data_IF_537834342305
#
_entry.id   IF_537834342305
#
_cell.length_a   1.000
_cell.length_b   1.000
_cell.length_c   1.000
_cell.angle_alpha   90.00
_cell.angle_beta   90.00
_cell.angle_gamma   90.00
#
_symmetry.space_group_name_H-M   'P 1'
#
loop_
_entity.id
_entity.type
_entity.pdbx_description
1 polymer ?
#
# COMPACT_ATOMS: atom_id res chain seq x y z
N UNK A 1 13.70 28.68 -18.63
CA UNK A 1 13.38 28.01 -17.20
C UNK A 1 11.92 27.56 -16.69
N UNK A 2 11.04 27.81 -17.29
CA UNK A 2 9.39 27.26 -16.85
C UNK A 2 9.81 25.32 -16.88
N UNK A 3 10.30 24.97 -17.43
CA UNK A 3 10.42 22.96 -17.51
C UNK A 3 10.83 22.27 -16.08
N UNK A 4 11.73 22.97 -16.11
CA UNK A 4 12.34 22.34 -14.72
C UNK A 4 12.04 22.63 -13.68
N UNK A 5 11.36 24.14 -13.21
CA UNK A 5 10.37 24.43 -11.73
C UNK A 5 9.25 23.50 -11.78
N UNK A 6 8.42 23.15 -13.25
CA UNK A 6 7.41 22.56 -12.70
C UNK A 6 7.46 21.25 -12.39
N UNK A 7 8.78 20.48 -12.91
CA UNK A 7 8.74 19.42 -12.09
C UNK A 7 8.91 18.73 -11.06
N UNK A 8 10.06 19.72 -11.17
CA UNK A 8 10.36 20.09 -9.21
C UNK A 8 9.26 20.57 -8.13
N UNK A 9 8.42 21.20 -8.63
CA UNK A 9 6.96 21.15 -7.73
C UNK A 9 5.95 20.03 -7.66
N UNK A 10 6.08 19.47 -8.39
CA UNK A 10 5.18 17.96 -8.90
C UNK A 10 5.56 17.04 -8.13
N UNK A 11 7.40 16.88 -7.84
CA UNK A 11 8.10 16.11 -7.12
C UNK A 11 8.08 16.50 -5.56
N UNK A 12 7.59 17.81 -5.33
CA UNK A 12 7.74 18.15 -3.91
C UNK A 12 5.85 17.66 -3.63
N UNK A 13 5.06 17.82 -4.31
CA UNK A 13 4.06 17.78 -3.74
C UNK A 13 3.80 16.16 -3.92
N UNK A 14 4.34 15.20 -4.80
CA UNK A 14 3.95 14.01 -4.01
C UNK A 14 4.92 13.30 -3.20
N UNK A 15 5.73 13.99 -3.13
CA UNK A 15 6.84 13.81 -1.58
C UNK A 15 5.89 14.05 -0.32
N UNK A 16 5.26 15.32 -0.40
CA UNK A 16 4.61 15.75 0.79
C UNK A 16 3.47 14.89 0.58
N UNK A 17 2.82 14.57 0.01
CA UNK A 17 1.59 13.83 0.14
C UNK A 17 2.00 12.09 0.68
N UNK A 18 3.07 11.31 -0.02
CA UNK A 18 3.67 10.42 0.76
C UNK A 18 3.94 10.49 2.16
N UNK A 19 4.32 11.59 2.77
CA UNK A 19 5.18 12.12 3.83
C UNK A 19 3.38 11.88 4.84
N UNK A 20 2.40 12.41 4.32
CA UNK A 20 1.14 12.84 5.10
C UNK A 20 0.81 11.19 5.34
N UNK A 21 0.74 10.61 4.05
CA UNK A 21 0.12 9.10 4.33
C UNK A 21 1.14 8.23 5.40
N UNK A 22 2.18 8.73 5.40
CA UNK A 22 3.25 8.02 6.67
C UNK A 22 2.75 8.22 7.87
N UNK A 23 2.43 9.97 8.05
CA UNK A 23 2.08 10.45 9.35
C UNK A 23 0.86 9.62 9.87
N UNK A 24 -0.38 9.60 9.06
CA UNK A 24 -1.72 9.18 9.28
C UNK A 24 -1.35 7.50 9.52
N UNK A 25 -0.57 6.73 9.09
CA UNK A 25 -0.27 5.46 9.26
C UNK A 25 0.55 4.80 10.19
N UNK A 26 1.49 5.81 11.08
CA UNK A 26 2.28 6.36 11.65
C UNK A 26 0.74 5.98 13.19
N UNK A 27 0.51 7.32 12.96
CA UNK A 27 -0.57 7.62 14.07
C UNK A 27 -1.40 6.50 14.34
N UNK A 28 -2.13 5.54 13.72
CA UNK A 28 -3.05 4.63 13.55
C UNK A 28 -1.71 2.74 14.38
N UNK A 29 -0.67 2.73 14.23
CA UNK A 29 0.16 1.81 14.57
C UNK A 29 0.16 0.82 13.18
N UNK A 30 -0.25 1.58 12.47
CA UNK A 30 0.05 0.56 10.69
C UNK A 30 1.54 0.49 10.28
N UNK A 31 2.04 1.25 11.07
CA UNK A 31 3.70 1.20 10.30
C UNK A 31 4.86 1.53 11.32
N UNK A 32 5.83 1.30 12.06
CA UNK A 32 6.47 2.13 12.71
C UNK A 32 7.62 2.70 12.03
N UNK A 33 9.15 3.29 12.28
CA UNK A 33 10.11 3.78 12.23
C UNK A 33 10.41 3.42 11.32
N UNK A 34 10.61 2.28 10.43
CA UNK A 34 11.52 1.49 9.50
C UNK A 34 10.43 0.38 8.67
N UNK A 35 9.19 0.37 8.97
CA UNK A 35 8.34 -0.60 8.33
C UNK A 35 7.57 -0.23 7.38
N UNK A 36 6.81 -0.62 6.31
CA UNK A 36 6.13 -0.19 5.73
C UNK A 36 6.84 0.64 4.20
N UNK A 37 5.81 0.80 3.29
CA UNK A 37 6.69 1.62 1.98
C UNK A 37 5.03 2.44 1.14
N UNK A 38 5.83 3.24 0.66
CA UNK A 38 5.08 3.84 -0.48
C UNK A 38 5.50 4.24 -2.03
N UNK A 39 4.76 4.11 -2.77
CA UNK A 39 5.22 4.71 -4.07
C UNK A 39 4.07 5.03 -4.46
N UNK A 40 4.40 5.77 -5.87
CA UNK A 40 3.89 6.68 -7.07
C UNK A 40 4.17 6.51 -8.49
N UNK A 41 3.56 6.17 -9.08
CA UNK A 41 3.70 6.03 -10.78
C UNK A 41 3.77 7.79 -11.02
N UNK A 42 4.95 7.89 -11.54
CA UNK A 42 5.43 9.38 -12.27
C UNK A 42 4.95 9.71 -13.24
N UNK A 43 5.28 8.78 -14.12
CA UNK A 43 4.79 8.55 -15.89
C UNK A 43 4.85 7.13 -16.04
N UNK A 44 4.03 7.44 -17.30
CA UNK A 44 3.90 5.48 -17.44
C UNK A 44 5.27 4.84 -17.68
N UNK A 45 6.69 5.05 -17.54
CA UNK A 45 7.46 4.26 -17.20
C UNK A 45 8.64 4.27 -16.55
N UNK A 46 7.94 4.98 -15.34
CA UNK A 46 8.73 5.45 -14.00
C UNK A 46 7.80 5.74 -12.98
N UNK A 47 8.49 5.09 -11.72
CA UNK A 47 7.66 5.69 -10.18
C UNK A 47 9.09 6.35 -9.42
N UNK A 48 8.36 6.81 -8.57
CA UNK A 48 8.66 7.01 -7.37
C UNK A 48 8.44 6.50 -6.10
N UNK A 49 9.40 5.90 -5.13
CA UNK A 49 9.33 4.90 -3.91
C UNK A 49 10.07 4.88 -2.96
N UNK A 50 9.58 5.00 -1.71
CA UNK A 50 10.61 5.44 -0.59
C UNK A 50 11.74 4.53 -0.83
N UNK A 51 12.83 5.00 0.05
CA UNK A 51 14.27 4.20 0.06
C UNK A 51 14.13 3.37 1.68
N UNK A 52 14.83 2.39 1.29
CA UNK A 52 15.24 1.39 2.28
C UNK A 52 15.47 2.29 3.56
N UNK A 53 15.35 1.24 4.51
CA UNK A 53 15.91 2.20 5.87
C UNK A 53 15.04 3.58 6.22
N UNK A 54 14.38 4.09 5.19
CA UNK A 54 13.96 5.63 5.44
C UNK A 54 12.61 5.47 6.03
N UNK A 55 12.11 6.39 6.86
CA UNK A 55 11.11 6.03 8.37
C UNK A 55 10.03 6.92 6.80
N UNK A 56 8.87 6.33 7.17
CA UNK A 56 7.30 7.08 6.33
C UNK A 56 6.98 8.39 6.89
N UNK A 57 7.02 8.42 8.30
CA UNK A 57 5.85 9.73 8.33
C UNK A 57 7.43 11.06 8.42
N UNK A 58 8.50 10.59 8.34
CA UNK A 58 9.12 11.71 8.19
C UNK A 58 10.19 11.90 6.70
N UNK A 59 9.31 11.44 5.54
CA UNK A 59 10.05 10.92 4.14
C UNK A 59 10.08 12.72 3.74
N UNK A 60 11.67 12.89 3.04
CA UNK A 60 11.87 13.92 2.58
C UNK A 60 12.02 13.50 1.46
N UNK A 61 12.64 14.26 0.63
CA UNK A 61 13.32 14.05 -1.25
C UNK A 61 14.15 13.63 -1.09
N UNK A 62 15.17 13.30 0.22
CA UNK A 62 16.31 12.53 0.22
C UNK A 62 15.63 11.26 0.32
N UNK A 63 14.56 10.74 0.70
CA UNK A 63 14.25 9.13 1.79
C UNK A 63 13.14 8.75 0.26
N UNK A 64 13.25 9.28 -0.92
CA UNK A 64 12.63 8.99 -2.19
C UNK A 64 13.39 8.61 -3.02
N UNK A 65 13.14 7.36 -4.60
CA UNK A 65 14.27 7.59 -5.15
C UNK A 65 13.16 7.28 -6.45
N UNK A 66 13.38 7.17 -7.87
CA UNK A 66 12.60 7.33 -9.03
C UNK A 66 13.81 6.64 -9.66
N UNK A 67 12.66 5.48 -10.35
CA UNK A 67 13.04 4.31 -11.00
C UNK A 67 12.14 3.73 -11.91
N UNK A 68 12.57 3.46 -12.94
CA UNK A 68 12.19 2.51 -14.44
C UNK A 68 10.91 1.48 -13.47
N UNK A 69 9.76 1.81 -13.97
CA UNK A 69 8.63 0.46 -13.96
C UNK A 69 9.22 -0.83 -14.46
N UNK A 70 9.96 -0.88 -15.78
CA UNK A 70 9.95 -2.07 -16.37
C UNK A 70 11.38 -2.58 -16.70
N UNK A 71 12.12 -2.60 -15.92
CA UNK A 71 13.78 -2.67 -16.10
C UNK A 71 14.61 -2.27 -14.62
N UNK A 72 15.14 -3.44 -14.57
CA UNK A 72 16.26 -3.81 -13.51
C UNK A 72 17.15 -2.94 -13.57
N UNK A 73 17.63 -1.93 -12.27
CA UNK A 73 18.78 -1.38 -12.45
C UNK A 73 19.80 -1.04 -11.48
N UNK A 74 21.18 -1.21 -11.16
CA UNK A 74 21.99 -1.10 -10.62
C UNK A 74 21.41 0.11 -8.99
N UNK A 75 20.34 1.11 -9.34
CA UNK A 75 20.26 1.86 -7.72
C UNK A 75 18.84 1.28 -7.58
N UNK A 76 18.33 0.18 -7.51
CA UNK A 76 17.20 -0.55 -7.31
C UNK A 76 17.47 -1.16 -5.69
N UNK A 77 18.72 -1.41 -5.46
CA UNK A 77 18.88 -1.88 -3.79
C UNK A 77 18.98 -0.41 -2.93
N UNK A 78 18.75 0.58 -3.41
CA UNK A 78 18.42 2.12 -2.89
C UNK A 78 17.01 1.90 -2.03
N UNK A 79 16.16 1.31 -2.66
CA UNK A 79 14.54 1.45 -2.69
C UNK A 79 14.55 0.63 -1.45
N UNK A 80 12.78 0.40 -1.40
CA UNK A 80 12.60 -0.51 -0.49
C UNK A 80 12.39 -1.76 -1.04
N UNK A 81 12.58 -2.68 -0.53
CA UNK A 81 12.55 -4.23 -0.39
C UNK A 81 11.32 -4.89 -1.22
N UNK A 82 10.63 -4.19 -1.06
CA UNK A 82 8.95 -4.46 -1.68
C UNK A 82 9.20 -3.94 -3.35
N UNK A 83 10.01 -3.28 -4.11
CA UNK A 83 10.31 -2.82 -5.02
C UNK A 83 9.86 -3.49 -6.08
N UNK A 84 9.85 -4.79 -6.21
CA UNK A 84 9.91 -5.67 -7.37
C UNK A 84 8.32 -6.24 -6.94
N UNK A 85 7.67 -6.07 -6.28
CA UNK A 85 6.11 -6.49 -5.82
C UNK A 85 5.55 -4.73 -6.39
N UNK A 86 5.85 -3.63 -5.84
CA UNK A 86 5.47 -2.08 -6.62
C UNK A 86 5.39 -2.58 -7.58
N UNK A 87 6.79 -2.59 -8.48
CA UNK A 87 6.20 -2.46 -9.90
C UNK A 87 5.52 -3.80 -10.43
N UNK A 88 5.39 -4.64 -10.15
CA UNK A 88 4.69 -5.82 -10.60
C UNK A 88 3.29 -5.49 -10.46
N UNK A 89 2.96 -4.90 -9.42
CA UNK A 89 1.32 -4.48 -9.46
C UNK A 89 0.89 -3.30 -10.73
N UNK A 90 1.83 -2.54 -10.73
CA UNK A 90 1.82 -1.23 -11.99
C UNK A 90 1.56 -2.17 -13.55
N UNK A 91 2.42 -3.38 -13.04
CA UNK A 91 2.28 -4.09 -14.96
C UNK A 91 1.29 -4.60 -14.65
N UNK A 92 0.82 -5.10 -13.73
CA UNK A 92 -0.47 -6.32 -13.61
C UNK A 92 -2.38 -5.32 -13.95
N UNK A 93 -1.74 -4.53 -13.09
CA UNK A 93 -2.66 -3.40 -13.05
C UNK A 93 -3.12 -2.70 -14.35
N UNK A 94 -2.21 -2.22 -15.24
CA UNK A 94 -1.79 -1.86 -16.46
C UNK A 94 -2.18 -2.84 -17.57
N UNK A 95 -2.24 -4.08 -17.46
CA UNK A 95 -2.29 -5.37 -17.89
C UNK A 95 -3.81 -5.61 -18.07
N UNK A 96 -4.23 -5.17 -16.71
CA UNK A 96 -5.95 -5.52 -16.29
C UNK A 96 -6.82 -4.14 -17.21
N UNK A 97 -6.19 -3.51 -17.44
CA UNK A 97 -7.22 -1.94 -17.54
C UNK A 97 -7.50 -0.97 -16.35
N UNK A 98 -6.87 -1.68 -15.17
CA UNK A 98 -6.92 -1.17 -14.11
C UNK A 98 -6.03 -0.30 -13.72
N UNK A 99 -6.72 1.28 -13.10
CA UNK A 99 -5.97 2.55 -12.31
C UNK A 99 -5.57 2.37 -11.30
N UNK A 100 -4.23 2.01 -11.38
CA UNK A 100 -3.50 1.82 -9.93
C UNK A 100 -2.42 2.85 -10.13
N UNK A 101 -1.82 3.85 -9.35
CA UNK A 101 -1.14 4.92 -9.86
C UNK A 101 -0.77 5.02 -8.57
N UNK A 102 -0.83 4.66 -7.33
CA UNK A 102 0.14 4.54 -5.89
C UNK A 102 -0.68 3.40 -5.39
N UNK A 103 0.49 3.14 -4.50
CA UNK A 103 0.59 1.76 -3.79
C UNK A 103 1.06 2.03 -2.34
N UNK A 104 0.28 1.77 -1.43
CA UNK A 104 0.36 1.83 0.03
C UNK A 104 0.77 0.11 0.16
N UNK A 105 2.19 -0.51 1.58
CA UNK A 105 2.37 -1.21 2.41
C UNK A 105 2.32 -0.56 3.45
N UNK A 106 1.50 -1.94 4.30
CA UNK A 106 1.54 -1.42 5.96
C UNK A 106 1.53 -2.99 6.33
N UNK A 107 1.33 -2.70 8.14
CA UNK A 107 1.71 -3.61 8.74
C UNK A 107 0.63 -3.77 10.02
N UNK A 108 -0.71 -4.32 9.22
CA UNK A 108 -2.22 -3.97 9.92
C UNK A 108 -1.89 -5.46 11.12
N UNK A 109 -1.84 -5.70 12.27
CA UNK A 109 -2.05 -6.67 12.96
C UNK A 109 -3.29 -7.74 12.68
N UNK A 110 -3.83 -7.03 12.95
CA UNK A 110 -4.90 -8.03 12.68
C UNK A 110 -5.33 -8.52 11.26
N UNK A 111 -4.86 -7.95 9.84
CA UNK A 111 -4.72 -8.69 8.96
C UNK A 111 -3.74 -10.10 8.50
N UNK A 112 -2.44 -9.71 9.38
CA UNK A 112 -1.75 -10.22 10.20
C UNK A 112 -2.15 -11.45 10.52
N UNK A 113 -2.73 -11.35 11.66
CA UNK A 113 -3.23 -12.62 12.42
C UNK A 113 -4.29 -13.30 12.07
N UNK A 114 -5.40 -12.79 11.26
CA UNK A 114 -6.25 -13.34 10.45
C UNK A 114 -5.41 -14.24 9.34
N UNK A 115 -4.69 -13.77 8.93
CA UNK A 115 -4.28 -14.44 7.31
C UNK A 115 -3.38 -15.91 7.65
N UNK A 116 -3.70 -16.47 8.77
CA UNK A 116 -3.01 -17.75 9.30
C UNK A 116 -4.23 -18.78 8.87
N UNK A 117 -5.70 -17.97 9.03
CA UNK A 117 -6.71 -19.10 9.37
C UNK A 117 -7.34 -18.42 8.26
N UNK A 118 -7.67 -17.87 7.69
CA UNK A 118 -8.52 -17.36 6.75
C UNK A 118 -7.50 -17.20 4.95
N UNK A 119 -8.35 -17.68 4.15
CA UNK A 119 -7.67 -17.40 2.65
C UNK A 119 -8.56 -16.08 2.44
N UNK A 120 -9.48 -16.12 2.48
CA UNK A 120 -10.19 -14.40 2.63
C UNK A 120 -11.26 -13.68 3.99
N UNK A 121 -11.41 -12.85 3.59
CA UNK A 121 -11.91 -12.04 4.49
C UNK A 121 -13.01 -10.94 4.34
N UNK A 122 -14.22 -11.40 4.34
CA UNK A 122 -15.01 -10.45 4.39
C UNK A 122 -15.69 -9.12 5.03
N UNK A 123 -15.27 -7.92 4.62
CA UNK A 123 -15.96 -7.00 5.90
C UNK A 123 -17.01 -7.26 6.57
N UNK A 124 -17.41 -7.37 7.95
CA UNK A 124 -18.08 -7.09 8.66
C UNK A 124 -19.11 -6.05 8.65
N UNK A 125 -18.89 -4.47 8.50
CA UNK A 125 -19.39 -3.59 8.05
C UNK A 125 -19.55 -2.74 7.17
N UNK A 126 -20.89 -2.12 6.89
CA UNK A 126 -21.42 -1.66 5.47
C UNK A 126 -20.70 -0.47 5.05
N UNK A 127 -19.91 0.13 5.63
CA UNK A 127 -18.96 1.04 4.85
C UNK A 127 -17.91 0.33 4.09
N UNK A 128 -17.02 -0.60 4.93
CA UNK A 128 -16.12 -1.49 3.84
C UNK A 128 -16.85 -2.51 3.36
N UNK A 129 -18.10 -3.21 3.29
CA UNK A 129 -18.46 -3.86 2.21
C UNK A 129 -18.86 -2.74 1.18
N UNK A 130 -18.90 -1.74 1.00
CA UNK A 130 -19.17 -0.74 -0.36
C UNK A 130 -17.99 -0.78 -0.88
N UNK A 131 -17.21 -0.38 -0.17
CA UNK A 131 -15.50 -0.24 -0.97
C UNK A 131 -14.92 -1.77 -1.65
N UNK A 132 -14.82 -2.32 -0.39
CA UNK A 132 -14.04 -3.36 -0.41
C UNK A 132 -14.35 -5.11 -0.54
N UNK A 133 -15.40 -4.88 -1.00
CA UNK A 133 -16.55 -6.25 -0.91
C UNK A 133 -15.91 -7.29 -0.24
N UNK A 134 -14.61 -7.59 -0.76
CA UNK A 134 -13.45 -9.11 -0.05
C UNK A 134 -12.18 -8.90 -0.29
N UNK A 135 -11.79 -8.94 0.50
CA UNK A 135 -10.28 -9.11 0.41
C UNK A 135 -9.68 -10.72 0.58
N UNK A 136 -8.45 -10.81 -0.35
CA UNK A 136 -8.16 -11.76 -0.56
C UNK A 136 -6.81 -11.99 0.47
N UNK A 137 -6.50 -13.35 0.92
CA UNK A 137 -4.95 -13.43 1.35
C UNK A 137 -4.17 -14.03 0.00
N UNK A 138 -3.22 -14.08 0.21
CA UNK A 138 -2.38 -14.19 -1.19
C UNK A 138 -0.79 -14.54 -0.22
N UNK A 139 0.10 -15.81 -1.03
CA UNK A 139 1.28 -15.55 -1.22
C UNK A 139 2.12 -14.46 -1.66
N UNK A 140 3.48 -14.23 -0.60
CA UNK A 140 3.83 -13.14 -1.83
C UNK A 140 4.45 -12.63 -2.60
N UNK A 141 4.15 -14.09 -3.67
CA UNK A 141 4.28 -13.78 -5.06
C UNK A 141 3.12 -13.44 -5.83
N UNK A 142 2.26 -13.66 -5.06
CA UNK A 142 0.73 -13.50 -5.90
C UNK A 142 0.06 -11.79 -5.63
N UNK A 143 0.68 -11.48 -4.77
CA UNK A 143 0.34 -9.80 -4.28
C UNK A 143 0.05 -8.95 -5.46
N UNK A 144 0.34 -8.94 -6.79
CA UNK A 144 0.91 -8.21 -7.65
C UNK A 144 -0.89 -8.79 -8.22
N UNK A 145 -1.03 -9.72 -8.90
CA UNK A 145 -2.08 -9.84 -9.43
C UNK A 145 -3.33 -9.89 -8.53
N UNK A 146 -3.09 -9.77 -7.47
CA UNK A 146 -4.12 -10.03 -6.31
C UNK A 146 -4.78 -8.27 -5.79
N UNK A 147 -3.43 -7.52 -6.35
CA UNK A 147 -3.39 -6.10 -5.83
C UNK A 147 -4.52 -5.31 -6.96
N UNK A 148 -4.07 -5.62 -8.34
CA UNK A 148 -4.45 -5.56 -9.82
C UNK A 148 -5.66 -5.91 -9.85
N UNK A 149 -6.17 -6.84 -9.53
CA UNK A 149 -7.40 -7.28 -9.44
C UNK A 149 -8.64 -6.55 -8.45
N UNK A 150 -8.53 -6.78 -7.34
CA UNK A 150 -9.39 -6.01 -6.13
C UNK A 150 -8.52 -4.69 -5.76
N UNK A 151 -7.75 -4.22 -6.02
CA UNK A 151 -6.81 -3.01 -5.11
C UNK A 151 -6.38 -3.44 -3.99
N UNK A 152 -6.84 -4.58 -3.35
CA UNK A 152 -5.93 -4.83 -1.83
C UNK A 152 -5.90 -6.02 -1.78
N UNK A 153 -4.77 -6.57 -0.68
CA UNK A 153 -4.77 -7.87 -0.75
C UNK A 153 -4.03 -7.99 0.72
N UNK A 154 -3.98 -8.66 1.82
CA UNK A 154 -3.32 -9.62 2.73
C UNK A 154 -2.48 -10.01 2.07
N UNK A 155 -1.09 -9.68 2.26
CA UNK A 155 0.24 -10.98 2.05
C UNK A 155 0.08 -11.61 3.64
N UNK A 156 0.06 -13.13 3.39
CA UNK A 156 0.38 -13.72 4.44
C UNK A 156 0.85 -13.61 5.28
N UNK A 157 0.88 -13.43 6.52
CA UNK A 157 2.14 -13.28 7.67
C UNK A 157 2.93 -11.73 7.44
N UNK A 158 2.71 -11.00 7.07
CA UNK A 158 3.28 -9.93 6.68
C UNK A 158 2.63 -8.40 6.71
N UNK A 159 1.32 -8.18 6.21
CA UNK A 159 0.74 -7.13 5.99
C UNK A 159 -0.45 -6.99 5.18
N UNK A 160 -0.14 -5.54 4.32
CA UNK A 160 -1.39 -5.26 3.26
C UNK A 160 -0.74 -4.76 2.55
N UNK A 161 -1.10 -5.00 1.09
CA UNK A 161 -0.60 -4.21 0.03
C UNK A 161 -1.94 -3.33 -0.50
N UNK A 162 -1.88 -2.01 -0.48
CA UNK A 162 -3.43 -1.61 -1.08
C UNK A 162 -2.57 -0.52 -2.66
N UNK A 163 -3.68 -0.46 -3.62
CA UNK A 163 -3.80 0.12 -4.77
C UNK A 163 -4.81 0.92 -4.85
N UNK A 164 -4.74 2.43 -5.56
CA UNK A 164 -5.39 3.71 -5.88
C UNK A 164 -4.89 4.33 -6.50
N UNK A 165 -6.29 4.84 -7.52
CA UNK A 165 -5.53 5.83 -7.87
C UNK A 165 -4.49 7.13 -8.29
N UNK A 166 -4.81 7.62 -6.60
CA UNK A 166 -3.36 7.96 -6.47
C UNK A 166 -3.54 7.54 -4.93
N UNK A 167 -2.66 8.63 -3.98
CA UNK A 167 -2.59 7.88 -2.65
C UNK A 167 -3.63 8.31 -1.47
N UNK A 168 -4.64 9.61 -1.85
CA UNK A 168 -5.99 9.37 -1.09
C UNK A 168 -7.08 8.74 -1.37
N UNK A 169 -7.40 7.89 -2.52
CA UNK A 169 -7.59 6.58 -2.72
C UNK A 169 -7.01 5.04 -2.08
N UNK A 170 -5.61 4.92 -1.90
CA UNK A 170 -5.03 3.86 -1.53
C UNK A 170 -5.09 4.23 -0.21
N UNK A 171 -5.04 5.64 0.63
CA UNK A 171 -4.71 5.68 1.79
C UNK A 171 -6.06 5.48 2.62
N UNK A 172 -7.65 6.09 1.84
CA UNK A 172 -8.70 5.69 2.23
C UNK A 172 -8.88 4.50 2.54
N UNK A 173 -8.89 3.40 1.35
CA UNK A 173 -9.52 2.18 1.53
C UNK A 173 -8.29 1.33 2.45
N UNK A 174 -6.93 1.93 2.46
CA UNK A 174 -6.22 1.50 3.69
C UNK A 174 -6.51 1.69 5.72
N UNK A 175 -7.89 2.65 5.35
CA UNK A 175 -8.00 3.04 6.86
C UNK A 175 -9.32 2.32 7.07
N UNK A 176 -9.76 2.22 5.85
CA UNK A 176 -11.54 1.69 5.85
C UNK A 176 -11.48 -0.23 6.33
N UNK A 177 -10.00 -0.62 5.25
CA UNK A 177 -9.86 -2.15 5.95
C UNK A 177 -9.50 -2.19 7.12
N UNK A 178 -8.82 -1.30 7.70
CA UNK A 178 -8.28 -0.98 9.26
C UNK A 178 -9.26 -1.23 10.08
N UNK A 179 -9.93 -0.23 9.77
CA UNK A 179 -11.62 -0.32 10.88
C UNK A 179 -12.15 -1.64 10.78
N UNK A 180 -12.84 -2.01 9.64
CA UNK A 180 -13.09 -3.40 9.30
C UNK A 180 -12.64 -4.53 10.31
N UNK A 181 -11.24 -4.61 10.17
CA UNK A 181 -10.69 -5.13 10.14
C UNK A 181 -10.48 -5.47 11.63
N UNK A 182 -10.28 -4.47 12.96
CA UNK A 182 -10.84 -4.17 14.53
C UNK A 182 -12.30 -4.61 14.29
N UNK A 183 -13.24 -4.25 13.74
CA UNK A 183 -14.73 -4.78 13.67
C UNK A 183 -14.70 -6.19 14.01
N UNK A 184 -14.17 -6.90 12.82
CA UNK A 184 -14.38 -8.41 12.81
C UNK A 184 -13.78 -8.92 14.12
N UNK A 185 -12.49 -8.25 14.33
CA UNK A 185 -11.86 -8.88 15.38
C UNK A 185 -12.61 -8.61 17.15
N UNK A 186 -12.95 -7.73 17.36
CA UNK A 186 -13.85 -7.17 18.59
C UNK A 186 -14.97 -8.30 17.80
N UNK A 187 -15.84 -8.24 16.94
CA UNK A 187 -16.77 -9.29 17.19
C UNK A 187 -16.82 -11.26 17.14
N UNK A 188 -15.77 -11.18 16.74
CA UNK A 188 -15.15 -12.65 16.84
C UNK A 188 -15.13 -12.60 18.44
N UNK A 189 -14.45 -11.91 18.93
CA UNK A 189 -14.40 -12.13 20.14
C UNK A 189 -15.22 -12.00 21.32
N UNK A 190 -16.06 -11.09 21.35
CA UNK A 190 -18.16 -10.84 21.39
C UNK A 190 -18.93 -12.41 21.52
N UNK A 191 -18.89 -12.96 20.27
CA UNK A 191 -19.19 -13.88 20.05
C UNK A 191 -18.99 -14.95 20.66
N UNK A 192 -17.61 -15.19 20.89
CA UNK A 192 -16.64 -16.43 21.78
C UNK A 192 -17.42 -16.26 22.99
N UNK A 193 -17.15 -15.23 24.38
CA UNK A 193 -17.42 -14.35 25.44
C UNK A 193 -19.22 -14.90 25.69
N UNK A 194 -20.01 -14.82 24.58
CA UNK A 194 -21.41 -14.70 24.96
C UNK A 194 -22.08 -16.10 24.92
N UNK A 195 -21.07 -17.48 24.49
CA UNK A 195 -21.37 -18.49 25.01
C UNK A 195 -20.43 -19.28 26.07
#
# INVERSE_FOLDING_TARGET
MGRKNRSEEKLDKIVKKMRECGEILFSKNLVDTRSGNVSVKLTKNKLIIKRTGSSMPYITKKDVIVLPIYEETEKDNLASSDLKIHRRIYIESENKGKDINAVLHCHMAEAVALSFFQDEVIPPDYEAQYFIKRIKVAEYNEIPECVAEFKLCIAKGHGVFVGGKDLDEALFLTLALHNSLKILFLKTILEKIKM
#
